data_IF_058006323435
#
_entry.id   IF_058006323435
#
_cell.length_a   1.000
_cell.length_b   1.000
_cell.length_c   1.000
_cell.angle_alpha   90.00
_cell.angle_beta   90.00
_cell.angle_gamma   90.00
#
_symmetry.space_group_name_H-M   'P 1'
#
loop_
_entity.id
_entity.type
_entity.pdbx_description
1 polymer ?
#
# COMPACT_ATOMS: atom_id res chain seq x y z
N UNK A 1 33.00 7.80 23.45
CA UNK A 1 31.68 8.16 23.49
C UNK A 1 31.26 6.51 24.30
N UNK A 2 30.68 5.99 24.86
CA UNK A 2 30.10 4.82 25.34
C UNK A 2 29.27 4.30 24.31
N UNK A 3 29.42 2.98 23.80
CA UNK A 3 28.29 2.44 22.75
C UNK A 3 26.94 1.93 24.11
N UNK A 4 26.23 2.69 23.76
CA UNK A 4 25.02 2.78 24.18
C UNK A 4 24.39 1.10 23.67
N UNK A 5 24.01 0.18 24.67
CA UNK A 5 24.34 -1.13 24.40
C UNK A 5 22.49 -1.29 24.26
N UNK A 6 22.12 -1.20 22.87
CA UNK A 6 20.93 -1.11 22.67
C UNK A 6 19.83 -2.43 22.87
N UNK A 7 18.82 -2.55 23.23
CA UNK A 7 18.40 -3.48 23.88
C UNK A 7 18.03 -4.75 22.60
N UNK A 8 17.33 -5.58 23.06
CA UNK A 8 17.63 -6.44 22.13
C UNK A 8 16.27 -6.10 20.87
N UNK A 9 14.95 -5.45 21.23
CA UNK A 9 14.09 -4.79 20.69
C UNK A 9 14.39 -3.95 19.64
N UNK A 10 14.93 -3.08 20.40
CA UNK A 10 15.50 -1.68 19.28
C UNK A 10 16.60 -2.13 18.42
N UNK A 11 17.45 -3.36 18.75
CA UNK A 11 18.01 -3.65 17.34
C UNK A 11 17.58 -4.69 16.19
N UNK A 12 16.61 -5.16 16.81
CA UNK A 12 15.55 -5.47 15.95
C UNK A 12 14.93 -4.66 15.09
N UNK A 13 14.51 -3.61 15.30
CA UNK A 13 13.71 -2.40 14.82
C UNK A 13 14.58 -1.92 13.82
N UNK A 14 16.11 -1.93 14.12
CA UNK A 14 16.86 -1.31 13.78
C UNK A 14 17.25 -2.12 12.05
N UNK A 15 17.06 -3.49 12.75
CA UNK A 15 17.72 -4.08 11.32
C UNK A 15 16.41 -4.41 10.45
N UNK A 16 15.08 -4.02 10.52
CA UNK A 16 13.72 -4.32 9.77
C UNK A 16 14.06 -3.18 9.16
N UNK A 17 14.32 -1.19 9.65
CA UNK A 17 14.40 -0.53 9.05
C UNK A 17 15.61 -0.35 8.35
N UNK A 18 16.58 -0.58 8.47
CA UNK A 18 17.96 -0.82 7.33
C UNK A 18 17.42 -1.97 5.99
N UNK A 19 16.53 -2.77 6.61
CA UNK A 19 15.78 -4.35 5.69
C UNK A 19 15.11 -3.43 4.58
N UNK A 20 14.06 -2.63 4.89
CA UNK A 20 13.30 -1.75 4.25
C UNK A 20 14.06 -0.62 2.98
N UNK A 21 15.00 0.02 3.48
CA UNK A 21 16.02 0.93 2.86
C UNK A 21 16.62 -0.42 1.53
N UNK A 22 17.00 -1.38 2.23
CA UNK A 22 18.02 -1.87 0.83
C UNK A 22 17.12 -2.92 0.06
N UNK A 23 15.52 -3.15 0.62
CA UNK A 23 15.01 -4.24 -0.04
C UNK A 23 14.12 -3.02 -1.62
N UNK A 24 14.09 -2.03 -1.37
CA UNK A 24 13.80 -0.75 -1.60
C UNK A 24 14.84 -0.16 -2.70
N UNK A 25 16.01 -0.33 -2.49
CA UNK A 25 17.11 -0.29 -3.67
C UNK A 25 17.00 -1.57 -4.33
N UNK A 26 17.22 -2.28 -3.54
CA UNK A 26 17.91 -3.65 -4.50
C UNK A 26 17.18 -5.20 -4.90
N UNK A 27 15.94 -4.36 -4.52
CA UNK A 27 15.06 -5.76 -4.42
C UNK A 27 15.13 -6.86 -3.43
N UNK A 28 14.33 -7.84 -3.94
CA UNK A 28 14.59 -9.55 -2.64
C UNK A 28 15.61 -10.22 -3.24
N UNK A 29 16.46 -10.18 -4.35
CA UNK A 29 17.54 -10.89 -4.73
C UNK A 29 18.45 -11.17 -4.06
N UNK A 30 18.95 -10.28 -3.21
CA UNK A 30 19.99 -10.18 -2.14
C UNK A 30 20.37 -12.24 -1.50
N UNK A 31 21.17 -12.39 -1.32
CA UNK A 31 21.34 -13.89 -0.66
C UNK A 31 21.31 -13.43 1.37
N UNK A 32 20.95 -14.19 1.99
CA UNK A 32 21.18 -14.20 3.54
C UNK A 32 22.59 -13.33 3.61
N UNK A 33 23.65 -14.26 2.89
CA UNK A 33 25.11 -14.05 3.89
C UNK A 33 25.12 -11.80 2.69
N UNK A 34 24.72 -11.75 1.92
CA UNK A 34 24.78 -10.37 1.00
C UNK A 34 24.18 -9.55 2.46
N UNK A 35 22.86 -9.81 2.51
CA UNK A 35 22.01 -9.13 3.62
C UNK A 35 22.63 -8.90 4.60
N UNK A 36 23.36 -9.65 4.97
CA UNK A 36 24.25 -9.61 6.76
C UNK A 36 25.23 -8.65 6.79
N UNK A 37 25.69 -8.67 5.41
CA UNK A 37 26.50 -7.64 4.85
C UNK A 37 26.73 -6.34 5.16
N UNK A 38 25.57 -6.32 4.36
CA UNK A 38 24.55 -4.86 4.20
C UNK A 38 24.15 -4.33 5.36
N UNK A 39 23.78 -4.87 6.39
CA UNK A 39 22.95 -4.73 7.26
C UNK A 39 24.40 -4.72 8.77
N UNK A 40 25.31 -4.76 8.02
CA UNK A 40 26.73 -4.10 8.99
C UNK A 40 26.74 -5.56 10.06
N UNK A 41 26.43 -6.75 10.26
CA UNK A 41 26.08 -7.88 11.02
C UNK A 41 26.54 -9.25 10.12
N UNK A 42 27.00 -9.74 11.14
CA UNK A 42 27.51 -11.18 11.20
C UNK A 42 26.55 -12.11 10.82
N UNK A 43 26.18 -12.91 9.82
CA UNK A 43 25.18 -13.92 9.60
C UNK A 43 24.94 -15.03 10.57
N UNK A 44 24.92 -15.43 11.50
CA UNK A 44 24.56 -16.05 12.75
C UNK A 44 23.98 -14.42 13.56
N UNK A 45 24.12 -13.87 13.90
CA UNK A 45 23.45 -12.71 14.43
C UNK A 45 22.33 -12.34 13.50
N UNK A 46 21.90 -12.72 12.15
CA UNK A 46 20.95 -12.12 11.64
C UNK A 46 20.22 -13.42 11.71
N UNK A 47 20.32 -14.74 12.16
CA UNK A 47 19.88 -15.61 12.22
C UNK A 47 18.86 -15.84 13.53
N UNK A 48 20.00 -14.76 14.61
CA UNK A 48 19.46 -14.69 16.01
C UNK A 48 18.06 -14.48 15.94
N UNK A 49 18.06 -12.78 15.02
CA UNK A 49 16.89 -12.13 15.56
C UNK A 49 15.53 -12.58 13.68
N UNK A 50 16.19 -12.98 12.91
CA UNK A 50 15.32 -13.63 11.71
C UNK A 50 15.73 -15.01 11.48
N UNK A 51 15.21 -16.47 11.75
CA UNK A 51 15.60 -17.37 11.59
C UNK A 51 15.27 -17.92 10.28
N UNK A 52 14.76 -16.76 8.95
CA UNK A 52 14.85 -16.92 8.15
C UNK A 52 14.77 -15.78 7.20
N UNK A 53 15.51 -15.52 5.74
CA UNK A 53 15.03 -14.57 5.07
C UNK A 53 13.80 -13.91 4.74
N UNK A 54 12.96 -15.12 4.85
CA UNK A 54 11.59 -15.31 4.88
C UNK A 54 10.56 -14.33 5.72
N UNK A 55 11.29 -14.38 7.15
CA UNK A 55 10.85 -13.99 8.33
C UNK A 55 11.18 -12.23 8.31
N UNK A 56 12.26 -12.25 7.99
CA UNK A 56 12.93 -10.53 7.82
C UNK A 56 12.03 -9.84 6.67
N UNK A 57 11.32 -11.01 5.63
CA UNK A 57 10.47 -10.19 4.04
C UNK A 57 9.41 -10.09 4.87
N UNK A 58 8.50 -11.18 5.68
CA UNK A 58 7.44 -10.68 6.67
C UNK A 58 7.40 -9.26 7.60
N UNK A 59 8.37 -9.10 8.34
CA UNK A 59 8.46 -7.86 9.11
C UNK A 59 8.66 -6.70 8.13
N UNK A 60 9.19 -7.00 6.96
CA UNK A 60 9.13 -5.16 6.18
C UNK A 60 7.82 -5.54 5.16
N UNK A 61 7.24 -6.67 5.36
CA UNK A 61 5.78 -6.46 4.63
C UNK A 61 4.65 -6.15 6.02
N UNK A 62 4.54 -6.11 7.09
CA UNK A 62 3.74 -5.49 8.42
C UNK A 62 4.50 -4.30 8.30
N UNK A 63 5.64 -3.70 8.68
CA UNK A 63 5.88 -2.22 8.55
C UNK A 63 5.65 -1.33 7.32
N UNK A 64 5.96 -2.14 6.19
CA UNK A 64 5.64 -0.88 5.71
C UNK A 64 3.97 -1.22 4.68
N UNK A 65 3.33 -2.65 4.71
CA UNK A 65 1.84 -2.86 3.94
C UNK A 65 1.04 -2.66 5.35
N UNK A 66 1.33 -2.97 6.35
CA UNK A 66 0.37 -3.61 7.11
C UNK A 66 -0.08 -2.46 8.20
N UNK A 67 1.34 -1.66 8.54
CA UNK A 67 0.96 -0.46 9.57
C UNK A 67 0.89 0.40 9.18
N UNK A 68 0.96 0.76 7.99
CA UNK A 68 -0.06 1.88 6.97
C UNK A 68 -1.57 1.66 6.87
N UNK A 69 -2.20 0.74 7.08
CA UNK A 69 -3.53 0.37 6.31
C UNK A 69 -4.03 1.54 7.66
N UNK A 70 -5.13 1.99 7.39
CA UNK A 70 -5.75 3.00 8.77
C UNK A 70 -7.06 1.86 8.52
N UNK A 71 -7.29 1.76 9.85
CA UNK A 71 -8.76 1.13 10.44
C UNK A 71 -9.61 1.96 9.91
N UNK A 72 -9.54 3.32 9.90
CA UNK A 72 -11.00 4.09 10.12
C UNK A 72 -10.94 3.72 8.40
N UNK A 73 -10.47 3.79 7.42
CA UNK A 73 -11.17 3.43 5.77
C UNK A 73 -12.23 3.32 5.46
N UNK A 74 -12.56 2.05 6.88
CA UNK A 74 -13.76 1.33 6.29
C UNK A 74 -14.96 2.36 6.83
N UNK A 75 -14.74 2.46 8.47
CA UNK A 75 -15.82 3.69 9.04
C UNK A 75 -15.67 4.74 8.37
N UNK A 76 -14.84 5.63 7.78
CA UNK A 76 -15.28 6.80 6.73
C UNK A 76 -16.46 6.30 5.79
N UNK A 77 -15.68 5.49 4.71
CA UNK A 77 -16.37 5.40 4.11
C UNK A 77 -17.82 4.33 4.07
N UNK A 78 -18.06 3.58 5.02
CA UNK A 78 -19.41 3.74 5.43
C UNK A 78 -19.99 4.37 6.09
N UNK A 79 -20.13 5.84 6.26
CA UNK A 79 -20.53 6.82 7.26
C UNK A 79 -21.84 7.58 6.46
N UNK A 80 -22.69 7.57 5.93
CA UNK A 80 -23.88 7.79 5.29
C UNK A 80 -24.18 8.83 5.96
N UNK A 81 -23.89 9.64 7.05
CA UNK A 81 -24.16 11.53 7.06
C UNK A 81 -23.08 12.45 6.54
N UNK A 82 -22.86 11.30 5.60
CA UNK A 82 -21.53 12.49 4.81
C UNK A 82 -21.95 12.07 3.34
N UNK A 83 -21.72 13.27 2.23
CA UNK A 83 -22.07 12.71 1.01
C UNK A 83 -20.73 11.90 0.60
N UNK A 84 -21.32 11.06 -0.02
CA UNK A 84 -20.41 9.77 -0.48
C UNK A 84 -19.34 10.11 -1.43
N UNK A 85 -19.07 11.30 -2.02
CA UNK A 85 -18.30 11.82 -3.00
C UNK A 85 -17.04 12.34 -1.95
N UNK A 86 -17.62 12.93 -0.85
CA UNK A 86 -16.60 13.59 0.45
C UNK A 86 -15.99 12.70 1.17
N UNK A 87 -16.56 11.23 1.56
CA UNK A 87 -16.30 10.11 1.78
C UNK A 87 -14.99 9.81 0.97
N UNK A 88 -15.01 9.92 -0.14
CA UNK A 88 -14.26 8.78 -1.34
C UNK A 88 -13.25 9.79 -1.31
N UNK A 89 -13.25 11.17 -1.31
CA UNK A 89 -11.76 12.06 -1.20
C UNK A 89 -11.29 11.87 -0.16
N UNK A 90 -11.65 12.06 0.92
CA UNK A 90 -10.99 12.07 2.54
C UNK A 90 -10.56 10.38 2.53
N UNK A 91 -11.00 9.09 1.98
CA UNK A 91 -10.23 8.16 1.81
C UNK A 91 -8.82 7.83 0.58
N UNK A 92 -9.51 8.38 -0.53
CA UNK A 92 -8.10 8.71 -1.44
C UNK A 92 -6.70 9.67 -1.00
N UNK A 93 -7.22 10.65 -0.24
CA UNK A 93 -6.11 11.60 0.39
C UNK A 93 -5.28 10.95 1.54
N UNK A 94 -5.48 10.28 1.95
CA UNK A 94 -5.36 9.49 3.79
C UNK A 94 -4.23 8.37 2.92
N UNK A 95 -5.36 7.29 2.06
CA UNK A 95 -4.56 6.95 1.18
C UNK A 95 -2.99 6.94 0.38
N UNK A 96 -3.41 7.89 0.05
CA UNK A 96 -1.94 8.57 -0.94
C UNK A 96 -1.10 8.44 -0.27
N UNK A 97 -1.46 8.70 0.79
CA UNK A 97 -0.40 9.65 2.18
C UNK A 97 0.20 8.37 2.46
N UNK A 98 -0.71 7.39 2.81
CA UNK A 98 0.26 6.04 3.41
C UNK A 98 0.84 5.07 2.66
N UNK A 99 0.40 5.24 1.15
CA UNK A 99 1.04 4.12 0.04
C UNK A 99 2.31 5.34 -0.60
N UNK A 100 2.54 6.46 -1.29
CA UNK A 100 3.03 7.38 -2.07
C UNK A 100 4.33 7.17 -1.44
N UNK A 101 5.17 6.49 -0.72
CA UNK A 101 6.59 6.54 -0.44
C UNK A 101 7.41 5.95 -1.30
N UNK A 102 8.42 6.23 -0.97
CA UNK A 102 9.42 5.73 -1.96
C UNK A 102 9.64 4.45 -1.78
N UNK A 103 9.72 3.66 -0.62
CA UNK A 103 9.90 2.54 -0.12
C UNK A 103 8.51 1.55 -0.31
N UNK A 104 7.35 1.79 -0.38
CA UNK A 104 6.35 1.43 -0.15
C UNK A 104 5.98 0.81 -1.83
N UNK A 105 6.35 1.93 -2.72
CA UNK A 105 6.39 1.62 -4.30
C UNK A 105 7.44 0.68 -5.06
N UNK A 106 8.64 0.80 -4.41
CA UNK A 106 9.41 0.56 -4.84
C UNK A 106 9.35 -1.40 -4.55
N UNK A 107 9.01 -1.78 -3.11
CA UNK A 107 8.90 -2.84 -2.59
C UNK A 107 7.94 -3.66 -2.88
N UNK A 108 6.94 -2.64 -3.03
CA UNK A 108 5.68 -3.07 -3.63
C UNK A 108 5.94 -4.00 -5.33
N UNK A 109 6.55 -3.40 -6.42
CA UNK A 109 7.01 -3.24 -7.85
C UNK A 109 7.86 -4.44 -7.78
N UNK A 110 9.21 -4.35 -6.45
CA UNK A 110 10.43 -5.99 -6.77
C UNK A 110 9.45 -6.84 -6.24
N UNK A 111 8.61 -6.48 -5.46
CA UNK A 111 7.54 -8.10 -4.81
C UNK A 111 6.83 -8.59 -6.03
N UNK A 112 6.36 -7.74 -7.06
CA UNK A 112 5.57 -7.98 -8.11
C UNK A 112 6.09 -9.18 -8.88
N UNK A 113 7.45 -8.47 -9.23
CA UNK A 113 8.18 -9.27 -10.06
C UNK A 113 8.95 -10.54 -9.81
N UNK A 114 9.02 -11.11 -8.99
CA UNK A 114 10.39 -11.83 -7.80
C UNK A 114 9.35 -12.86 -7.51
N UNK A 115 8.20 -12.07 -6.25
CA UNK A 115 7.05 -13.71 -5.51
C UNK A 115 5.98 -12.30 -4.83
N UNK A 116 5.28 -12.87 -5.94
CA UNK A 116 3.89 -11.67 -5.79
C UNK A 116 2.82 -11.60 -4.59
N UNK A 117 3.58 -13.10 -4.02
CA UNK A 117 2.73 -13.47 -2.64
C UNK A 117 2.59 -12.04 -1.78
N UNK A 118 3.54 -11.64 -1.68
CA UNK A 118 2.95 -10.01 -0.92
C UNK A 118 1.91 -9.52 -1.70
N UNK A 119 1.93 -8.77 -2.78
CA UNK A 119 1.21 -7.96 -3.77
C UNK A 119 -0.08 -8.70 -3.49
N UNK A 120 -0.49 -10.11 -3.80
CA UNK A 120 -1.48 -10.72 -3.82
C UNK A 120 -2.25 -10.39 -2.38
N UNK A 121 -1.70 -10.71 -1.42
CA UNK A 121 -2.09 -10.72 0.09
C UNK A 121 -2.85 -8.98 0.36
N UNK A 122 -2.26 -8.33 -0.25
CA UNK A 122 -2.11 -6.63 0.15
C UNK A 122 -3.49 -6.14 -0.48
N UNK A 123 -3.51 -6.44 -2.22
CA UNK A 123 -4.42 -6.32 -2.91
C UNK A 123 -5.38 -7.59 -2.78
N UNK A 124 -5.95 -8.61 -2.26
CA UNK A 124 -6.74 -9.07 -1.75
C UNK A 124 -7.64 -8.50 -0.54
N UNK A 125 -6.80 -8.16 0.25
CA UNK A 125 -7.15 -7.21 1.64
C UNK A 125 -7.89 -5.98 1.34
N UNK A 126 -7.06 -5.30 0.19
CA UNK A 126 -7.89 -4.14 -0.51
C UNK A 126 -9.33 -4.19 -1.27
N UNK A 127 -9.39 -5.22 -1.71
CA UNK A 127 -10.56 -5.40 -2.81
C UNK A 127 -11.79 -5.62 -1.77
N UNK A 128 -11.33 -6.57 -0.84
CA UNK A 128 -12.24 -7.73 0.17
C UNK A 128 -13.05 -6.05 1.27
N UNK A 129 -11.80 -5.22 1.59
CA UNK A 129 -12.05 -4.54 3.10
C UNK A 129 -12.74 -2.57 2.21
N UNK A 130 -12.33 -2.54 0.87
CA UNK A 130 -12.67 -1.59 0.73
C UNK A 130 -13.31 -1.42 -1.13
N UNK A 131 -13.06 -2.33 -1.69
CA UNK A 131 -13.66 -2.08 -2.58
C UNK A 131 -15.23 -2.68 -2.75
N UNK A 132 -15.31 -3.56 -1.67
CA UNK A 132 -16.68 -4.28 -1.69
C UNK A 132 -17.60 -2.98 -0.81
N UNK A 133 -17.25 -2.56 0.24
CA UNK A 133 -17.55 -1.21 0.49
C UNK A 133 -17.63 0.19 -0.35
N UNK A 134 -16.88 0.11 -1.26
CA UNK A 134 -17.39 1.11 -2.43
C UNK A 134 -18.34 1.12 -3.10
N UNK A 135 -18.42 0.01 -4.05
CA UNK A 135 -19.32 -0.57 -4.64
C UNK A 135 -21.07 -0.43 -3.79
N UNK A 136 -20.84 -1.14 -2.73
CA UNK A 136 -22.19 -0.76 -1.83
C UNK A 136 -22.71 0.39 -1.54
N UNK A 137 -21.87 1.26 -1.30
CA UNK A 137 -22.09 2.62 -1.11
C UNK A 137 -22.69 3.53 -2.26
N UNK A 138 -21.71 3.31 -3.38
CA UNK A 138 -22.09 3.65 -5.12
C UNK A 138 -23.21 3.64 -4.92
N UNK A 139 -23.97 2.01 -5.12
CA UNK A 139 -24.99 1.47 -5.26
C UNK A 139 -26.27 2.38 -4.32
N UNK A 140 -25.76 2.78 -3.30
CA UNK A 140 -26.96 3.34 -2.16
C UNK A 140 -26.95 4.50 -2.82
N UNK A 141 -25.83 5.35 -3.23
CA UNK A 141 -25.63 7.12 -3.44
C UNK A 141 -26.69 7.12 -4.87
N UNK A 142 -26.52 6.43 -5.36
CA UNK A 142 -27.38 6.28 -6.82
C UNK A 142 -28.57 5.95 -7.08
N UNK A 143 -29.07 5.22 -5.72
CA UNK A 143 -30.72 4.85 -5.53
C UNK A 143 -30.82 3.46 -6.23
N UNK A 144 -29.90 3.13 -6.61
CA UNK A 144 -29.97 1.11 -7.25
C UNK A 144 -30.77 0.64 -6.52
N UNK A 145 -31.95 0.03 -6.67
CA UNK A 145 -32.89 -1.01 -5.90
C UNK A 145 -32.18 -2.19 -6.69
N UNK A 146 -31.79 -2.75 -8.18
CA UNK A 146 -31.85 -3.82 -9.05
C UNK A 146 -30.31 -4.06 -8.65
N UNK A 147 -29.93 -5.57 -8.34
CA UNK A 147 -28.73 -6.14 -8.43
C UNK A 147 -28.30 -5.81 -9.87
N UNK A 148 -26.45 -5.90 -9.97
CA UNK A 148 -26.27 -5.75 -11.18
C UNK A 148 -26.11 -7.29 -11.33
N UNK A 149 -26.05 -7.51 -12.82
CA UNK A 149 -25.46 -8.59 -13.74
C UNK A 149 -23.79 -9.02 -13.22
N UNK A 150 -23.30 -10.36 -13.30
CA UNK A 150 -22.34 -10.58 -12.88
C UNK A 150 -21.23 -10.05 -13.63
N UNK A 151 -21.78 -9.41 -15.08
CA UNK A 151 -20.91 -8.86 -16.01
C UNK A 151 -20.17 -6.85 -16.03
N UNK A 152 -21.68 -6.47 -15.32
CA UNK A 152 -21.99 -5.60 -14.75
C UNK A 152 -21.03 -5.05 -13.10
N UNK A 153 -20.85 -6.02 -12.36
CA UNK A 153 -20.10 -6.21 -11.24
C UNK A 153 -19.25 -5.96 -11.72
N UNK A 154 -18.65 -7.29 -12.48
CA UNK A 154 -17.37 -7.10 -13.11
C UNK A 154 -16.29 -5.82 -13.66
N UNK A 155 -17.29 -5.43 -14.79
CA UNK A 155 -17.26 -4.23 -14.89
C UNK A 155 -17.42 -2.79 -13.80
N UNK A 156 -17.71 -2.76 -13.10
CA UNK A 156 -17.64 -1.79 -11.82
C UNK A 156 -16.61 -2.19 -10.86
N UNK A 157 -15.85 -3.07 -10.28
CA UNK A 157 -15.05 -3.47 -9.95
C UNK A 157 -13.46 -3.05 -10.56
N UNK A 158 -13.55 -3.44 -12.35
CA UNK A 158 -12.31 -3.36 -12.96
C UNK A 158 -12.40 -1.51 -13.06
N UNK A 159 -13.80 -0.71 -12.92
CA UNK A 159 -13.79 0.65 -12.95
C UNK A 159 -12.84 1.28 -11.41
N UNK A 160 -13.16 0.58 -10.29
CA UNK A 160 -12.38 0.70 -8.84
C UNK A 160 -10.52 0.67 -9.26
N UNK A 161 -10.68 -0.62 -9.70
CA UNK A 161 -8.77 -1.10 -9.65
C UNK A 161 -8.37 0.14 -11.14
N UNK A 162 -8.88 0.74 -11.81
CA UNK A 162 -8.82 1.90 -12.76
C UNK A 162 -8.50 3.10 -11.84
N UNK A 163 -9.65 3.32 -10.84
CA UNK A 163 -9.46 4.78 -10.26
C UNK A 163 -8.51 4.33 -9.31
N UNK A 164 -8.21 3.38 -8.54
CA UNK A 164 -7.08 3.59 -7.20
C UNK A 164 -5.95 2.98 -7.73
N UNK A 165 -5.66 2.21 -8.63
CA UNK A 165 -4.10 2.32 -9.66
C UNK A 165 -3.74 3.83 -10.23
N UNK A 166 -4.79 4.00 -10.11
CA UNK A 166 -4.40 5.69 -11.55
C UNK A 166 -3.66 6.26 -10.08
N UNK A 167 -3.82 6.63 -8.66
CA UNK A 167 -2.95 7.08 -7.55
C UNK A 167 -1.57 6.42 -7.58
N UNK A 168 -1.62 5.44 -7.08
CA UNK A 168 -0.72 4.40 -7.36
C UNK A 168 0.57 4.68 -8.34
N UNK A 169 0.06 4.67 -10.09
CA UNK A 169 1.06 5.15 -10.67
C UNK A 169 1.68 6.64 -10.30
N UNK A 170 0.85 7.74 -9.52
CA UNK A 170 2.04 8.36 -9.17
C UNK A 170 2.95 8.68 -8.45
N UNK A 171 3.05 7.40 -7.51
CA UNK A 171 4.34 7.05 -7.21
C UNK A 171 4.72 6.48 -8.07
N UNK A 172 4.54 5.84 -8.84
CA UNK A 172 5.55 4.90 -9.92
C UNK A 172 6.59 5.83 -10.33
N UNK A 173 5.51 7.13 -10.98
CA UNK A 173 6.03 8.01 -11.55
C UNK A 173 7.24 8.91 -11.16
N UNK A 174 6.84 9.06 -9.68
CA UNK A 174 7.46 10.10 -8.60
C UNK A 174 9.11 9.15 -8.68
N UNK A 175 8.61 7.99 -8.14
CA UNK A 175 9.99 7.36 -7.51
C UNK A 175 10.56 6.10 -8.02
N UNK A 176 10.23 5.85 -9.54
CA UNK A 176 10.79 4.94 -10.27
C UNK A 176 11.20 5.96 -11.94
N UNK A 177 10.06 6.36 -12.06
CA UNK A 177 11.02 7.16 -13.54
C UNK A 177 11.24 8.27 -13.13
N UNK A 178 11.17 8.91 -11.94
CA UNK A 178 11.57 10.27 -11.62
C UNK A 178 11.27 11.70 -12.39
N UNK A 179 9.75 11.34 -12.58
CA UNK A 179 9.07 12.09 -13.32
C UNK A 179 8.26 13.43 -12.35
N UNK A 180 8.51 14.69 -12.61
CA UNK A 180 7.42 15.55 -11.84
C UNK A 180 5.96 14.82 -11.56
N UNK A 181 5.42 15.11 -10.18
CA UNK A 181 4.16 15.25 -9.96
C UNK A 181 3.97 16.38 -9.18
N UNK A 182 2.30 16.68 -9.14
CA UNK A 182 1.99 18.15 -8.47
C UNK A 182 2.52 17.90 -7.05
N UNK A 183 2.94 18.64 -6.13
CA UNK A 183 2.90 18.93 -4.73
C UNK A 183 1.55 18.34 -4.35
N UNK A 184 0.94 19.17 -4.34
CA UNK A 184 -1.00 19.13 -4.16
C UNK A 184 -1.56 17.99 -4.71
N UNK A 185 -1.23 17.32 -3.53
CA UNK A 185 -2.31 15.53 -4.36
C UNK A 185 -3.65 15.85 -3.86
N UNK A 186 -4.03 16.58 -3.07
CA UNK A 186 -5.68 16.91 -2.82
C UNK A 186 -6.80 17.45 -3.89
N UNK A 187 -5.97 18.32 -4.53
CA UNK A 187 -6.81 18.51 -5.93
C UNK A 187 -6.84 17.66 -6.86
N UNK A 188 -6.03 16.92 -7.15
CA UNK A 188 -5.63 15.77 -8.00
C UNK A 188 -6.69 14.23 -8.00
N UNK A 189 -6.56 14.50 -6.81
CA UNK A 189 -7.96 13.25 -5.79
C UNK A 189 -8.90 13.79 -5.84
N UNK A 190 -9.37 14.89 -5.91
CA UNK A 190 -10.67 15.42 -6.05
C UNK A 190 -10.87 15.17 -7.29
N UNK A 191 -10.29 15.56 -8.39
CA UNK A 191 -10.50 16.01 -9.55
C UNK A 191 -10.83 14.53 -10.34
N UNK A 192 -9.83 13.43 -9.92
CA UNK A 192 -9.87 12.20 -10.71
C UNK A 192 -11.52 11.51 -9.46
N UNK A 193 -11.74 11.97 -8.77
CA UNK A 193 -13.30 11.34 -7.61
C UNK A 193 -14.08 12.01 -8.76
N UNK A 194 -14.55 13.29 -9.11
CA UNK A 194 -15.46 13.71 -9.12
C UNK A 194 -15.24 13.43 -11.12
N UNK A 195 -14.38 13.32 -11.95
CA UNK A 195 -14.08 12.85 -13.14
C UNK A 195 -14.61 11.38 -13.17
N UNK A 196 -14.36 10.28 -11.92
CA UNK A 196 -14.77 9.29 -12.08
C UNK A 196 -16.25 8.54 -11.28
N UNK A 197 -16.69 9.54 -10.64
CA UNK A 197 -18.35 9.71 -10.55
C UNK A 197 -19.13 10.38 -11.43
N UNK A 198 -18.72 10.98 -12.13
CA UNK A 198 -19.47 11.56 -13.45
C UNK A 198 -19.59 11.08 -14.33
N UNK A 199 -18.77 9.81 -14.53
CA UNK A 199 -18.76 8.85 -15.60
C UNK A 199 -19.65 7.83 -15.19
N UNK A 200 -20.13 7.57 -13.83
CA UNK A 200 -20.82 6.39 -13.18
C UNK A 200 -22.26 6.59 -13.19
N UNK A 201 -22.62 7.47 -13.24
CA UNK A 201 -23.74 8.35 -13.71
C UNK A 201 -24.61 8.22 -15.03
#
# INVERSE_FOLDING_TARGET
MPRKHLSGVDRRDQMVEQAIELFAQKGFALTTRELARELHITQPLLYRYFPSKQELIEQVYERVFLSRWNPLWEVWLADRSRPFRDRLVQYFVDYTQAILTSEWVRIFLYAGLQDPSLNQRYLQMLHERIFRILSQELHYDLGREQALTSDQAMLENEAWWGLHSSFFYMGVRKWVYQLEVPDELDAVIAYRVDAFLDGLR
#
